data_IF_689269717394
#
_entry.id   IF_689269717394
#
_cell.length_a   1.000
_cell.length_b   1.000
_cell.length_c   1.000
_cell.angle_alpha   90.00
_cell.angle_beta   90.00
_cell.angle_gamma   90.00
#
_symmetry.space_group_name_H-M   'P 1'
#
loop_
_entity.id
_entity.type
_entity.pdbx_description
1 polymer ?
#
# COMPACT_ATOMS: atom_id res chain seq x y z
N UNK A 1 -24.79 -19.80 47.53
CA UNK A 1 -24.42 -18.98 46.37
C UNK A 1 -25.52 -18.97 44.80
N UNK A 2 -25.83 -18.48 44.69
CA UNK A 2 -27.24 -17.86 43.74
C UNK A 2 -26.94 -17.50 42.96
N UNK A 3 -26.65 -17.92 41.80
CA UNK A 3 -26.26 -17.55 40.66
C UNK A 3 -28.32 -17.35 39.64
N UNK A 4 -27.90 -15.73 39.62
CA UNK A 4 -29.21 -14.97 39.55
C UNK A 4 -29.65 -15.46 38.16
N UNK A 5 -30.17 -16.05 37.29
CA UNK A 5 -30.88 -16.53 36.27
C UNK A 5 -30.89 -15.46 35.47
N UNK A 6 -29.90 -14.83 34.53
CA UNK A 6 -30.64 -13.26 33.59
C UNK A 6 -31.73 -13.11 33.04
N UNK A 7 -33.00 -12.65 32.82
CA UNK A 7 -34.10 -13.06 31.66
C UNK A 7 -34.13 -12.67 30.66
N UNK A 8 -34.55 -13.46 29.62
CA UNK A 8 -34.32 -13.75 28.57
C UNK A 8 -33.88 -12.36 27.25
N UNK A 9 -34.65 -11.45 27.59
CA UNK A 9 -34.63 -10.14 27.16
C UNK A 9 -33.66 -9.62 27.34
N UNK A 10 -32.58 -10.11 28.07
CA UNK A 10 -31.28 -8.99 28.66
C UNK A 10 -30.46 -9.76 27.65
N UNK A 11 -30.59 -10.89 27.60
CA UNK A 11 -29.74 -11.97 26.48
C UNK A 11 -29.50 -11.33 25.21
N UNK A 12 -30.84 -10.81 24.69
CA UNK A 12 -30.88 -10.29 23.35
C UNK A 12 -30.47 -8.75 23.21
N UNK A 13 -30.28 -8.27 24.48
CA UNK A 13 -29.91 -6.63 24.13
C UNK A 13 -28.28 -7.28 24.03
N UNK A 14 -27.52 -7.66 25.35
CA UNK A 14 -26.30 -7.87 25.22
C UNK A 14 -26.11 -8.54 23.57
N UNK A 15 -26.61 -9.59 23.19
CA UNK A 15 -26.38 -10.09 21.85
C UNK A 15 -25.84 -8.78 20.95
N UNK A 16 -26.91 -8.08 20.75
CA UNK A 16 -27.61 -6.54 20.01
C UNK A 16 -26.36 -5.60 20.18
N UNK A 17 -26.33 -5.65 21.32
CA UNK A 17 -24.82 -5.02 21.59
C UNK A 17 -23.18 -5.66 21.35
N UNK A 18 -23.04 -6.76 21.29
CA UNK A 18 -22.19 -7.56 21.18
C UNK A 18 -22.14 -7.62 19.58
N UNK A 19 -22.89 -7.64 18.77
CA UNK A 19 -22.96 -7.68 17.06
C UNK A 19 -22.80 -6.63 16.54
N UNK A 20 -23.24 -4.88 17.15
CA UNK A 20 -22.59 -3.90 16.89
C UNK A 20 -21.40 -3.53 17.14
N UNK A 21 -20.84 -4.13 18.70
CA UNK A 21 -19.25 -3.96 18.45
C UNK A 21 -18.46 -4.99 18.04
N UNK A 22 -18.87 -5.63 17.03
CA UNK A 22 -18.07 -6.70 16.21
C UNK A 22 -17.88 -6.05 14.94
N UNK A 23 -18.81 -4.88 14.15
CA UNK A 23 -18.28 -4.36 13.25
C UNK A 23 -17.02 -3.71 13.27
N UNK A 24 -15.73 -4.43 12.99
CA UNK A 24 -14.37 -4.12 12.95
C UNK A 24 -14.95 -3.17 11.80
N UNK A 25 -13.88 -2.35 11.12
CA UNK A 25 -13.98 -2.40 9.46
C UNK A 25 -13.10 -3.10 9.31
N UNK A 26 -13.28 -4.10 8.63
CA UNK A 26 -12.37 -5.01 7.86
C UNK A 26 -11.26 -3.97 7.50
N UNK A 27 -10.45 -3.96 7.98
CA UNK A 27 -8.82 -3.47 7.14
C UNK A 27 -8.17 -4.44 6.41
N UNK A 28 -9.21 -3.86 5.09
CA UNK A 28 -8.82 -4.48 4.04
C UNK A 28 -7.18 -3.61 3.87
N UNK A 29 -6.20 -4.76 3.64
CA UNK A 29 -5.01 -4.55 3.47
C UNK A 29 -4.70 -3.75 2.37
N UNK A 30 -5.00 -2.59 1.92
CA UNK A 30 -5.10 -1.41 1.08
C UNK A 30 -3.61 -1.18 1.21
N UNK A 31 -2.85 -1.30 0.12
CA UNK A 31 -1.79 -0.77 -0.47
C UNK A 31 -2.15 1.10 0.02
N UNK A 32 -1.81 1.62 0.86
CA UNK A 32 -1.26 2.87 1.29
C UNK A 32 -1.16 3.93 -0.29
N UNK A 33 -2.62 4.33 -0.06
CA UNK A 33 -2.07 5.49 -1.26
C UNK A 33 -0.83 5.80 -1.91
N UNK A 34 -0.39 6.28 -3.05
CA UNK A 34 1.02 6.52 -3.27
C UNK A 34 1.05 8.23 -4.14
N UNK A 35 1.27 8.89 -3.41
CA UNK A 35 0.88 10.39 -3.80
C UNK A 35 1.98 10.58 -4.93
N UNK A 36 1.65 10.69 -6.31
CA UNK A 36 2.22 10.58 -7.44
C UNK A 36 2.83 12.05 -7.94
N UNK A 37 3.50 12.44 -8.48
CA UNK A 37 4.59 14.06 -8.62
C UNK A 37 3.99 13.92 -10.30
N UNK A 38 3.74 14.81 -10.78
CA UNK A 38 3.94 15.78 -12.30
C UNK A 38 5.51 14.91 -12.63
N UNK A 39 5.11 14.32 -13.83
CA UNK A 39 6.66 13.59 -14.62
C UNK A 39 7.16 12.04 -13.70
N UNK A 40 6.25 12.06 -12.57
CA UNK A 40 6.85 10.52 -11.98
C UNK A 40 6.81 9.14 -13.02
N UNK A 41 7.52 8.30 -12.61
CA UNK A 41 7.46 7.27 -13.21
C UNK A 41 6.73 6.03 -12.29
N UNK A 42 5.92 5.23 -12.72
CA UNK A 42 5.32 4.34 -11.51
C UNK A 42 5.91 2.97 -12.07
N UNK A 43 5.99 2.00 -11.33
CA UNK A 43 6.18 0.48 -12.19
C UNK A 43 4.73 0.05 -12.28
N UNK A 44 3.99 -0.86 -13.09
CA UNK A 44 2.84 -0.90 -12.68
C UNK A 44 2.72 -2.50 -13.21
N UNK A 45 2.17 -3.20 -12.22
CA UNK A 45 2.22 -4.75 -12.73
C UNK A 45 0.48 -5.17 -12.58
N UNK A 46 1.06 -6.76 -12.35
CA UNK A 46 -0.71 -7.02 -12.00
C UNK A 46 -1.05 -6.93 -11.06
N UNK A 47 -0.89 -6.87 -9.82
CA UNK A 47 -0.93 -6.05 -9.05
C UNK A 47 -2.16 -4.70 -8.56
N UNK A 48 -2.95 -4.51 -8.23
CA UNK A 48 -3.09 -3.17 -8.42
C UNK A 48 -2.68 -1.86 -7.14
N UNK A 49 -2.16 -1.19 -7.66
CA UNK A 49 -1.41 -0.31 -7.16
C UNK A 49 -2.80 1.20 -6.32
N UNK A 50 -2.68 1.60 -5.55
CA UNK A 50 -3.97 2.99 -5.13
C UNK A 50 -2.95 4.23 -5.64
N UNK A 51 -3.26 5.04 -6.06
CA UNK A 51 -2.59 6.40 -6.60
C UNK A 51 -2.80 7.47 -6.32
N UNK A 52 -2.61 8.37 -5.47
CA UNK A 52 -3.28 9.61 -5.28
C UNK A 52 -2.38 10.43 -6.42
N UNK A 53 -3.76 11.51 -7.31
CA UNK A 53 -3.28 11.85 -8.41
C UNK A 53 -3.16 13.35 -8.04
N UNK A 54 -3.74 13.75 -6.86
CA UNK A 54 -3.85 15.07 -6.38
C UNK A 54 -3.04 16.34 -6.83
N UNK A 55 -1.57 15.93 -6.63
CA UNK A 55 -0.68 16.82 -7.51
C UNK A 55 -0.68 17.33 -8.57
N UNK A 56 -1.62 15.93 -9.50
CA UNK A 56 -1.43 16.41 -10.76
C UNK A 56 -2.57 16.91 -11.41
N UNK A 57 -3.69 17.55 -10.11
CA UNK A 57 -4.47 18.26 -10.95
C UNK A 57 -4.11 20.49 -11.05
N UNK A 58 -4.97 20.82 -11.50
CA UNK A 58 -4.58 22.30 -11.64
C UNK A 58 -4.16 22.82 -10.44
N UNK A 59 -3.25 23.34 -9.95
CA UNK A 59 -3.06 24.14 -8.51
C UNK A 59 -3.15 25.57 -8.27
N UNK A 60 -3.77 26.29 -9.83
CA UNK A 60 -4.66 27.45 -9.12
C UNK A 60 -6.24 26.79 -9.18
N UNK A 61 -7.25 25.98 -9.71
CA UNK A 61 -8.16 25.38 -9.81
C UNK A 61 -8.38 24.52 -8.35
N UNK A 62 -7.55 23.53 -8.56
CA UNK A 62 -7.77 22.13 -7.63
C UNK A 62 -9.25 20.96 -8.31
N UNK A 63 -9.30 21.38 -9.32
CA UNK A 63 -10.44 20.55 -9.63
C UNK A 63 -9.96 19.13 -9.81
N UNK A 64 -10.48 18.22 -9.78
CA UNK A 64 -10.28 16.36 -10.17
C UNK A 64 -9.44 16.39 -11.02
N UNK A 65 -8.95 15.74 -11.41
CA UNK A 65 -8.23 14.54 -12.61
C UNK A 65 -9.44 13.51 -12.63
N UNK A 66 -10.16 13.50 -13.75
CA UNK A 66 -11.11 12.96 -14.08
C UNK A 66 -10.97 11.58 -15.00
N UNK A 67 -10.00 11.97 -15.97
CA UNK A 67 -8.93 11.13 -17.15
C UNK A 67 -7.81 11.03 -17.06
N UNK A 68 -7.08 9.94 -17.47
CA UNK A 68 -5.88 10.03 -17.91
C UNK A 68 -5.57 9.75 -19.27
N UNK A 69 -5.19 10.50 -20.50
CA UNK A 69 -4.86 10.78 -21.51
C UNK A 69 -3.45 10.21 -22.33
N UNK A 70 -3.07 8.96 -22.80
CA UNK A 70 -2.12 8.71 -23.65
C UNK A 70 -2.52 9.29 -25.24
N UNK A 71 -1.03 9.91 -25.51
CA UNK A 71 -0.94 10.52 -27.05
C UNK A 71 -0.19 9.57 -27.88
N UNK A 72 -0.39 9.90 -29.30
CA UNK A 72 0.44 8.96 -29.85
C UNK A 72 2.12 9.70 -29.75
N UNK A 73 2.82 9.05 -29.73
CA UNK A 73 4.25 9.53 -29.71
C UNK A 73 4.10 10.67 -28.08
N UNK A 74 3.43 10.28 -27.68
CA UNK A 74 3.59 11.45 -26.12
C UNK A 74 3.20 12.72 -26.48
N UNK A 75 2.73 13.28 -27.80
CA UNK A 75 2.45 14.49 -28.07
C UNK A 75 1.27 15.03 -27.71
N UNK A 76 0.52 15.93 -27.10
CA UNK A 76 -0.34 16.42 -26.31
C UNK A 76 -1.65 17.10 -27.50
N UNK A 77 -0.77 17.79 -28.80
CA UNK A 77 -1.53 17.96 -29.99
C UNK A 77 -1.74 16.89 -30.87
N UNK A 78 -1.52 15.22 -30.80
CA UNK A 78 -1.17 14.42 -31.65
C UNK A 78 -3.14 13.54 -30.93
N UNK A 79 -3.33 12.68 -32.04
CA UNK A 79 -4.00 11.67 -31.46
C UNK A 79 -3.70 11.19 -29.62
N UNK A 80 -5.04 11.18 -29.84
CA UNK A 80 -5.32 10.32 -28.26
C UNK A 80 -5.42 8.48 -28.70
N UNK A 81 -4.79 7.68 -27.55
CA UNK A 81 -4.51 6.32 -28.29
C UNK A 81 -5.02 5.50 -27.02
N UNK A 82 -5.16 6.30 -25.90
CA UNK A 82 -5.61 5.51 -24.64
C UNK A 82 -6.38 6.66 -23.19
N UNK A 83 -7.66 6.14 -23.34
CA UNK A 83 -8.17 7.11 -22.21
C UNK A 83 -8.57 5.91 -21.24
N UNK A 84 -7.98 6.37 -19.80
CA UNK A 84 -8.52 5.61 -18.08
C UNK A 84 -8.93 6.81 -17.83
N UNK A 85 -10.32 6.04 -17.14
CA UNK A 85 -11.20 7.22 -16.47
C UNK A 85 -10.89 7.23 -14.69
N UNK A 86 -10.88 8.05 -14.56
CA UNK A 86 -10.10 8.35 -12.67
C UNK A 86 -11.61 8.74 -12.15
N UNK A 87 -12.39 8.06 -11.56
CA UNK A 87 -13.51 8.18 -10.78
C UNK A 87 -13.42 8.63 -9.84
N UNK A 88 -12.12 8.40 -9.17
CA UNK A 88 -11.79 9.27 -8.00
C UNK A 88 -9.59 9.61 -7.90
N UNK A 89 -9.79 10.67 -7.85
CA UNK A 89 -8.46 10.78 -8.37
C UNK A 89 -6.73 10.69 -6.98
N UNK A 90 -8.05 10.46 -5.76
CA UNK A 90 -7.59 10.56 -4.02
C UNK A 90 -7.02 9.00 -3.97
N UNK A 91 -7.74 8.23 -4.45
CA UNK A 91 -7.38 6.69 -4.38
C UNK A 91 -7.47 6.04 -5.67
N UNK A 92 -7.17 6.41 -6.59
CA UNK A 92 -6.74 5.84 -8.14
C UNK A 92 -6.47 4.47 -8.41
N UNK A 93 -7.27 3.77 -8.52
CA UNK A 93 -7.09 2.07 -8.45
C UNK A 93 -5.75 1.78 -10.22
N UNK A 94 -5.14 1.33 -10.31
CA UNK A 94 -4.34 0.99 -11.46
C UNK A 94 -4.00 -0.59 -11.38
N UNK A 95 -4.07 -1.36 -12.40
CA UNK A 95 -2.94 -2.37 -12.39
C UNK A 95 -2.75 -2.54 -14.54
N UNK A 96 -1.95 -3.71 -14.94
CA UNK A 96 -1.88 -3.73 -16.19
C UNK A 96 -3.17 -3.74 -17.11
N UNK A 97 -4.21 -4.51 -16.51
CA UNK A 97 -5.38 -4.44 -16.76
C UNK A 97 -6.43 -2.89 -16.88
N UNK A 98 -5.64 -2.04 -16.20
CA UNK A 98 -6.67 -0.34 -16.20
C UNK A 98 -5.96 0.24 -17.36
N UNK A 99 -4.55 -0.08 -17.36
CA UNK A 99 -4.15 0.49 -18.69
C UNK A 99 -3.53 -0.20 -20.27
N UNK A 100 -4.42 -1.68 -19.93
CA UNK A 100 -4.79 -2.36 -21.07
C UNK A 100 -3.13 -3.06 -21.78
N UNK A 101 -2.41 -2.91 -20.90
CA UNK A 101 -0.93 -3.31 -20.92
C UNK A 101 -0.03 -1.97 -21.68
N UNK A 102 -1.05 -0.79 -22.15
CA UNK A 102 -0.12 0.11 -22.78
C UNK A 102 0.31 1.23 -21.80
N UNK A 103 1.79 0.99 -21.58
CA UNK A 103 2.71 1.84 -21.05
C UNK A 103 2.71 3.17 -21.67
N UNK A 104 3.82 3.88 -20.82
CA UNK A 104 3.97 5.04 -21.59
C UNK A 104 3.63 6.02 -20.83
N UNK A 105 3.59 7.46 -21.18
CA UNK A 105 2.86 8.64 -20.41
C UNK A 105 1.85 9.14 -20.96
N UNK A 106 0.99 9.20 -19.91
CA UNK A 106 -0.19 9.63 -19.07
C UNK A 106 -0.30 11.40 -19.10
N UNK A 107 -1.17 11.87 -19.69
CA UNK A 107 -1.72 13.16 -19.26
C UNK A 107 -2.59 13.73 -18.52
N UNK A 108 -2.63 14.13 -17.48
CA UNK A 108 -3.94 14.29 -16.65
C UNK A 108 -5.31 15.51 -17.38
N UNK A 109 -6.38 14.83 -17.25
CA UNK A 109 -7.60 15.16 -18.07
C UNK A 109 -8.47 15.81 -17.04
N UNK A 110 -8.68 16.89 -16.76
CA UNK A 110 -10.20 17.64 -15.99
C UNK A 110 -11.02 17.78 -16.82
N UNK A 111 -12.54 17.50 -16.47
CA UNK A 111 -13.51 17.45 -17.34
C UNK A 111 -13.79 19.31 -17.01
N UNK A 112 -13.56 19.80 -15.96
CA UNK A 112 -13.30 21.19 -15.77
C UNK A 112 -12.25 22.25 -16.67
N UNK A 113 -11.31 21.75 -16.30
CA UNK A 113 -9.94 22.83 -16.75
C UNK A 113 -9.36 22.55 -18.25
N UNK A 114 -9.82 20.83 -19.19
CA UNK A 114 -9.22 20.52 -20.18
C UNK A 114 -7.77 19.76 -19.53
N UNK A 115 -7.02 19.40 -20.38
CA UNK A 115 -6.03 18.66 -20.59
C UNK A 115 -5.27 19.89 -20.08
N UNK A 116 -4.19 19.11 -19.03
CA UNK A 116 -3.18 19.29 -18.14
C UNK A 116 -1.83 18.80 -18.83
N UNK A 117 -1.18 19.69 -19.60
CA UNK A 117 -0.40 19.09 -20.45
C UNK A 117 1.13 18.94 -19.75
N UNK A 118 1.54 19.78 -18.53
CA UNK A 118 2.32 19.69 -17.24
C UNK A 118 2.15 18.80 -16.62
N UNK A 119 0.98 18.10 -16.46
CA UNK A 119 0.82 17.50 -15.43
C UNK A 119 0.48 15.51 -15.92
N UNK A 120 1.63 15.19 -15.85
CA UNK A 120 1.91 13.67 -16.91
C UNK A 120 2.40 12.67 -15.38
N UNK A 121 2.10 11.23 -15.92
CA UNK A 121 3.04 9.72 -15.62
C UNK A 121 2.95 9.50 -16.31
N UNK A 122 4.10 8.69 -16.38
CA UNK A 122 4.74 7.02 -17.27
C UNK A 122 4.51 6.21 -16.29
N UNK A 123 3.46 5.01 -16.67
CA UNK A 123 3.60 4.19 -16.41
C UNK A 123 4.81 2.88 -17.10
N UNK A 124 5.20 1.95 -16.28
CA UNK A 124 6.24 1.41 -16.77
C UNK A 124 6.23 0.03 -16.74
N UNK A 125 6.14 -0.99 -17.22
CA UNK A 125 6.09 -2.70 -16.75
C UNK A 125 7.02 -2.41 -15.39
N UNK A 126 6.58 -3.24 -14.29
CA UNK A 126 7.06 -3.72 -13.01
C UNK A 126 7.57 -5.11 -13.22
N UNK A 127 8.87 -5.46 -12.77
CA UNK A 127 9.66 -6.43 -13.27
C UNK A 127 8.87 -7.71 -12.95
N UNK A 128 9.50 -8.52 -13.60
CA UNK A 128 8.77 -10.02 -13.35
C UNK A 128 8.93 -10.66 -12.31
N UNK A 129 8.85 -11.25 -11.47
CA UNK A 129 8.94 -11.91 -10.27
C UNK A 129 10.07 -12.96 -10.63
N UNK A 130 11.04 -12.61 -10.53
CA UNK A 130 12.37 -13.70 -10.27
C UNK A 130 11.70 -15.46 -9.50
N UNK A 131 11.50 -16.07 -10.54
CA UNK A 131 11.10 -17.43 -9.79
C UNK A 131 12.37 -17.90 -9.06
N UNK A 132 12.17 -18.39 -7.91
CA UNK A 132 12.98 -18.33 -6.93
C UNK A 132 12.98 -20.34 -7.22
N UNK A 133 13.66 -20.75 -7.60
CA UNK A 133 14.05 -21.96 -8.64
C UNK A 133 14.12 -23.16 -6.85
N UNK A 134 12.73 -23.34 -6.65
CA UNK A 134 12.60 -24.41 -5.33
C UNK A 134 13.69 -25.56 -6.13
N UNK A 135 15.14 -25.68 -5.42
CA UNK A 135 15.97 -26.77 -6.09
C UNK A 135 15.45 -28.04 -5.58
N UNK A 136 15.31 -28.82 -6.24
CA UNK A 136 15.04 -30.40 -6.07
C UNK A 136 15.81 -31.13 -5.52
N UNK A 137 15.71 -31.47 -4.25
CA UNK A 137 17.17 -32.10 -3.60
C UNK A 137 16.68 -33.31 -4.28
N UNK A 138 17.60 -33.81 -5.15
CA UNK A 138 17.72 -35.28 -5.72
C UNK A 138 18.44 -35.96 -4.58
N UNK A 139 17.46 -36.50 -3.94
CA UNK A 139 18.55 -37.17 -2.93
C UNK A 139 19.33 -38.73 -3.28
N UNK A 140 20.33 -38.45 -3.31
CA UNK A 140 21.22 -39.64 -3.75
C UNK A 140 21.66 -40.01 -2.09
N UNK A 141 21.53 -41.37 -1.95
CA UNK A 141 21.84 -42.00 -0.91
C UNK A 141 23.04 -42.58 -0.91
N UNK A 142 23.81 -43.24 0.09
CA UNK A 142 25.30 -43.74 0.47
C UNK A 142 26.08 -43.22 0.61
N UNK A 143 27.59 -43.53 1.42
CA UNK A 143 28.01 -43.85 2.91
C UNK A 143 29.18 -43.50 3.17
N UNK A 144 29.64 -42.85 4.58
CA UNK A 144 30.42 -42.28 5.00
C UNK A 144 31.79 -42.20 4.94
N UNK A 145 32.80 -41.09 5.19
CA UNK A 145 34.22 -41.31 5.58
C UNK A 145 34.29 -39.74 6.00
N UNK A 146 34.31 -39.95 7.08
CA UNK A 146 35.28 -38.58 8.36
C UNK A 146 35.60 -37.31 7.52
N UNK A 147 35.23 -36.44 8.38
CA UNK A 147 35.88 -35.14 9.34
C UNK A 147 37.26 -34.90 8.64
N UNK A 148 37.17 -33.63 7.88
CA UNK A 148 38.08 -32.12 8.75
C UNK A 148 37.05 -31.11 9.17
N UNK A 149 36.73 -30.82 10.16
CA UNK A 149 36.15 -29.55 10.92
C UNK A 149 37.10 -28.24 9.94
N UNK A 150 36.68 -26.89 9.30
CA UNK A 150 36.81 -26.04 9.43
C UNK A 150 35.65 -25.26 9.18
N UNK A 151 35.21 -24.59 10.09
CA UNK A 151 34.17 -24.11 10.38
C UNK A 151 34.16 -22.68 10.41
N UNK A 152 34.49 -22.05 9.15
CA UNK A 152 34.46 -20.23 8.64
C UNK A 152 33.39 -20.11 9.47
N UNK A 153 32.58 -19.67 10.82
CA UNK A 153 31.95 -19.20 10.30
C UNK A 153 31.70 -17.71 9.97
N UNK A 154 31.02 -16.94 9.23
CA UNK A 154 30.95 -15.41 9.06
C UNK A 154 30.44 -14.59 10.29
N UNK A 155 31.21 -13.93 10.34
CA UNK A 155 31.07 -12.47 11.52
C UNK A 155 30.00 -12.11 11.41
N UNK A 156 29.49 -11.72 12.17
CA UNK A 156 28.32 -10.80 12.09
C UNK A 156 28.55 -9.32 11.74
N UNK A 157 28.29 -8.77 10.41
CA UNK A 157 28.77 -7.49 10.21
C UNK A 157 27.62 -6.51 10.80
N UNK A 158 28.81 -5.58 11.42
CA UNK A 158 28.15 -4.76 12.10
C UNK A 158 27.69 -3.47 11.52
N UNK A 159 26.29 -3.61 11.33
CA UNK A 159 25.79 -2.53 10.64
C UNK A 159 26.13 -1.05 12.20
N UNK A 160 25.98 0.00 11.11
CA UNK A 160 26.46 1.63 11.90
C UNK A 160 25.27 2.25 12.25
N UNK A 161 24.52 2.43 13.45
CA UNK A 161 23.49 2.57 14.46
C UNK A 161 23.46 3.77 13.82
N UNK A 162 21.88 4.37 13.39
CA UNK A 162 21.68 5.56 12.97
C UNK A 162 21.73 6.56 14.94
N UNK A 163 22.50 7.20 15.03
CA UNK A 163 22.20 7.81 16.60
C UNK A 163 20.51 8.61 15.98
N UNK A 164 20.08 8.38 16.52
CA UNK A 164 18.88 9.55 16.77
C UNK A 164 17.46 8.74 17.34
N UNK A 165 17.24 8.30 19.01
CA UNK A 165 16.59 8.93 19.50
C UNK A 165 16.52 9.23 21.13
N UNK A 166 16.59 10.41 21.28
CA UNK A 166 16.70 10.62 22.56
C UNK A 166 15.14 11.78 22.59
N UNK A 167 14.18 11.31 23.39
CA UNK A 167 12.91 11.94 24.04
C UNK A 167 12.20 10.96 24.74
N UNK A 168 12.90 11.44 26.07
CA UNK A 168 11.61 10.78 27.27
C UNK A 168 10.60 9.42 27.67
N UNK A 169 11.04 8.79 28.58
CA UNK A 169 10.98 8.30 29.29
C UNK A 169 10.59 9.04 30.63
N UNK A 170 9.62 9.61 31.08
CA UNK A 170 9.05 9.61 32.36
C UNK A 170 8.11 10.17 32.04
N UNK A 171 6.93 9.66 32.54
CA UNK A 171 5.21 10.12 32.09
C UNK A 171 3.77 8.94 32.34
N UNK A 172 4.19 7.42 33.08
CA UNK A 172 3.15 6.55 33.47
C UNK A 172 3.17 6.45 34.56
N UNK A 173 4.38 6.34 35.56
CA UNK A 173 3.90 6.49 36.90
C UNK A 173 3.29 7.23 37.95
N UNK A 174 2.55 8.36 37.18
CA UNK A 174 1.90 9.86 38.31
C UNK A 174 0.25 9.62 38.39
N UNK A 175 -0.37 8.52 37.45
CA UNK A 175 -2.02 8.06 37.29
C UNK A 175 -2.59 7.16 38.46
N UNK A 176 -1.69 6.31 39.25
CA UNK A 176 -2.09 5.43 40.08
C UNK A 176 -2.10 5.95 41.65
N UNK A 177 -1.62 7.06 41.98
CA UNK A 177 -1.83 8.08 43.50
C UNK A 177 -2.74 8.05 44.05
N UNK A 178 -3.74 8.88 42.89
CA UNK A 178 -5.14 9.84 43.31
C UNK A 178 -6.59 9.22 42.94
N UNK A 179 -6.43 8.46 43.60
CA UNK A 179 -8.20 8.15 44.13
C UNK A 179 -8.48 7.17 44.96
N UNK A 180 -7.78 7.19 46.39
CA UNK A 180 -8.14 6.62 47.61
C UNK A 180 -8.33 8.16 48.57
N UNK A 181 -10.12 8.40 47.94
CA UNK A 181 -10.97 8.93 48.99
C UNK A 181 -12.21 8.21 48.55
N UNK A 182 -12.86 7.82 49.35
CA UNK A 182 -13.45 7.74 51.13
C UNK A 182 -13.40 6.55 51.51
#
# INVERSE_FOLDING_TARGET
>A
MTYGSIPPRHLTTILLILALAFIAPAAAQGTVPQAVQPGERIEVGSEPLVLDLVNLRNADTFNAVTELRKFRNDNPNAQITQIVPVPNDGYFKINVRTIDGNYGRYFAFSKTDGLLQQNSITFVPAPEPTATGIETVTAVTETPLVTQTTATTPEPTTAPLPTLIAIAAIGICALFGAMQRE
#
